data_IF_594377158213
#
_entry.id   IF_594377158213
#
_cell.length_a   1.000
_cell.length_b   1.000
_cell.length_c   1.000
_cell.angle_alpha   90.00
_cell.angle_beta   90.00
_cell.angle_gamma   90.00
#
_symmetry.space_group_name_H-M   'P 1'
#
loop_
_entity.id
_entity.type
_entity.pdbx_description
1 polymer ?
#
# COMPACT_ATOMS: atom_id res chain seq x y z
N UNK A 1 -61.44 -44.33 4.14
CA UNK A 1 -62.73 -44.32 5.13
C UNK A 1 -61.62 -45.25 6.12
N UNK A 2 -61.58 -45.44 6.64
CA UNK A 2 -61.67 -45.83 8.11
C UNK A 2 -61.08 -47.69 8.17
N UNK A 3 -60.07 -47.89 9.00
CA UNK A 3 -59.57 -47.12 10.19
C UNK A 3 -57.96 -47.87 11.00
N UNK A 4 -57.48 -47.70 11.68
CA UNK A 4 -56.56 -48.11 12.88
C UNK A 4 -56.14 -49.57 13.05
N UNK A 5 -55.01 -50.25 13.78
CA UNK A 5 -54.28 -49.48 14.66
C UNK A 5 -53.26 -50.40 15.29
N UNK A 6 -52.00 -50.40 15.40
CA UNK A 6 -51.45 -50.60 16.70
C UNK A 6 -51.01 -52.05 16.87
N UNK A 7 -49.41 -52.65 17.36
CA UNK A 7 -48.67 -52.13 18.13
C UNK A 7 -47.52 -53.14 18.84
N UNK A 8 -46.24 -53.27 18.77
CA UNK A 8 -45.33 -53.31 20.22
C UNK A 8 -43.84 -53.89 19.70
N UNK A 9 -42.81 -53.40 19.94
CA UNK A 9 -41.48 -53.90 20.62
C UNK A 9 -41.62 -54.90 21.74
N UNK A 10 -40.45 -55.60 22.09
CA UNK A 10 -39.34 -55.00 22.80
C UNK A 10 -38.36 -56.12 22.41
N UNK A 11 -36.75 -54.98 22.67
CA UNK A 11 -35.63 -55.15 23.25
C UNK A 11 -34.83 -56.62 22.96
N UNK A 12 -33.63 -56.93 22.54
CA UNK A 12 -32.57 -57.21 23.07
C UNK A 12 -31.04 -56.76 22.49
N UNK A 13 -30.25 -56.84 23.30
CA UNK A 13 -29.17 -56.33 22.73
C UNK A 13 -27.53 -57.40 22.67
N UNK A 14 -26.63 -57.64 21.69
CA UNK A 14 -25.70 -57.77 22.01
C UNK A 14 -24.43 -57.37 21.44
N UNK A 15 -23.33 -57.01 21.35
CA UNK A 15 -22.52 -56.29 20.93
C UNK A 15 -21.53 -57.83 20.94
N UNK A 16 -20.78 -57.69 19.10
CA UNK A 16 -19.07 -57.11 19.59
C UNK A 16 -18.52 -56.65 17.99
N UNK A 17 -17.31 -55.87 18.36
CA UNK A 17 -16.23 -56.22 17.85
C UNK A 17 -15.27 -57.14 17.43
N UNK A 18 -14.60 -57.36 16.30
CA UNK A 18 -13.40 -57.80 15.95
C UNK A 18 -12.60 -57.77 14.22
N UNK A 19 -11.26 -57.61 14.91
CA UNK A 19 -10.95 -56.57 13.34
C UNK A 19 -10.33 -57.54 11.89
N UNK A 20 -10.05 -56.99 11.14
CA UNK A 20 -9.25 -57.23 10.09
C UNK A 20 -7.62 -57.24 10.37
N UNK A 21 -6.64 -57.77 10.13
CA UNK A 21 -6.05 -58.43 9.45
C UNK A 21 -5.08 -57.08 8.68
N UNK A 22 -3.61 -57.57 8.92
CA UNK A 22 -2.97 -56.81 8.47
C UNK A 22 -2.11 -58.09 7.02
N UNK A 23 -1.40 -57.62 6.06
CA UNK A 23 -0.27 -57.93 5.81
C UNK A 23 -0.12 -58.17 4.00
N UNK A 24 0.86 -57.80 3.29
CA UNK A 24 2.01 -56.77 2.76
C UNK A 24 2.03 -55.99 1.00
N UNK A 25 2.70 -55.35 1.61
CA UNK A 25 3.86 -54.78 0.16
C UNK A 25 3.70 -54.99 -0.94
N UNK A 26 3.69 -53.81 -1.76
CA UNK A 26 4.06 -53.56 -3.04
C UNK A 26 4.85 -52.14 -3.16
N UNK A 27 6.03 -51.64 -3.53
CA UNK A 27 7.14 -50.82 -4.17
C UNK A 27 6.98 -50.37 -5.53
N UNK A 28 6.70 -49.08 -5.98
CA UNK A 28 7.30 -48.54 -7.01
C UNK A 28 7.59 -47.17 -6.99
N UNK A 29 8.90 -46.36 -7.36
CA UNK A 29 9.35 -45.02 -6.88
C UNK A 29 8.66 -43.98 -8.07
N UNK A 30 8.83 -42.52 -8.05
CA UNK A 30 9.01 -41.70 -8.46
C UNK A 30 9.03 -40.85 -8.00
N UNK A 31 9.65 -40.07 -7.90
CA UNK A 31 10.61 -38.47 -7.82
C UNK A 31 9.67 -37.29 -7.83
N UNK A 32 9.86 -36.80 -6.59
CA UNK A 32 10.01 -34.96 -6.33
C UNK A 32 9.86 -34.15 -7.26
N UNK A 33 8.69 -33.33 -6.82
CA UNK A 33 8.53 -31.84 -7.50
C UNK A 33 8.68 -30.74 -6.28
N UNK A 34 9.60 -29.99 -6.10
CA UNK A 34 9.82 -29.08 -5.03
C UNK A 34 8.28 -28.48 -4.55
N UNK A 35 7.34 -28.49 -3.68
CA UNK A 35 6.75 -27.04 -3.25
C UNK A 35 7.41 -26.06 -3.02
N UNK A 36 7.50 -24.63 -4.03
CA UNK A 36 7.64 -23.67 -3.42
C UNK A 36 6.49 -22.67 -2.80
N UNK A 37 5.51 -23.08 -2.00
CA UNK A 37 4.23 -22.50 -1.57
C UNK A 37 4.32 -21.27 -1.78
N UNK A 38 3.15 -20.60 -2.83
CA UNK A 38 2.76 -19.49 -2.48
C UNK A 38 1.82 -19.48 -1.42
N UNK A 39 2.08 -18.40 -0.37
CA UNK A 39 0.92 -18.51 0.54
C UNK A 39 -0.10 -17.09 0.20
N UNK A 40 -0.96 -18.03 -0.50
CA UNK A 40 -2.27 -17.17 -0.77
C UNK A 40 -2.46 -16.41 0.53
N UNK A 41 -2.65 -15.40 0.93
CA UNK A 41 -3.23 -14.28 2.13
C UNK A 41 -4.72 -14.25 1.62
N UNK A 42 -5.37 -15.18 1.36
CA UNK A 42 -6.74 -14.48 1.70
C UNK A 42 -6.86 -13.47 2.63
N UNK A 43 -7.38 -11.86 1.94
CA UNK A 43 -7.81 -11.77 2.50
C UNK A 43 -9.42 -11.45 2.62
N UNK A 44 -9.89 -13.18 2.99
CA UNK A 44 -11.35 -13.36 3.53
C UNK A 44 -11.71 -12.10 4.44
N UNK A 45 -12.87 -11.56 4.52
CA UNK A 45 -12.98 -10.67 5.56
C UNK A 45 -13.77 -11.71 6.87
N UNK A 46 -13.38 -11.88 7.99
CA UNK A 46 -13.71 -12.93 9.15
C UNK A 46 -14.96 -12.08 9.43
N UNK A 47 -16.11 -11.94 8.55
CA UNK A 47 -17.09 -11.34 9.14
C UNK A 47 -18.96 -12.64 8.66
N UNK A 48 -18.04 -14.09 8.83
CA UNK A 48 -19.26 -14.89 7.96
C UNK A 48 -20.45 -14.90 8.98
N UNK A 49 -20.77 -14.42 9.86
CA UNK A 49 -22.31 -14.51 11.07
C UNK A 49 -22.91 -13.60 11.07
N UNK A 50 -23.22 -12.65 10.32
CA UNK A 50 -24.10 -11.31 10.09
C UNK A 50 -25.22 -11.33 9.00
N UNK A 51 -24.98 -11.81 7.92
CA UNK A 51 -25.93 -11.81 6.91
C UNK A 51 -26.35 -13.22 6.12
N UNK A 52 -27.60 -13.06 5.65
CA UNK A 52 -28.50 -14.25 5.62
C UNK A 52 -27.93 -15.29 4.31
N UNK A 53 -27.20 -16.39 4.26
CA UNK A 53 -27.31 -17.57 3.64
C UNK A 53 -28.70 -16.55 2.50
N UNK A 54 -28.26 -16.32 1.45
CA UNK A 54 -29.19 -16.12 -0.22
C UNK A 54 -28.32 -15.57 -0.91
N UNK A 55 -28.31 -15.78 -1.87
CA UNK A 55 -27.50 -15.18 -2.92
C UNK A 55 -27.28 -13.49 -3.62
N UNK A 56 -26.48 -13.09 -2.35
CA UNK A 56 -25.66 -11.85 -2.74
C UNK A 56 -24.47 -12.19 -2.69
N UNK A 57 -23.49 -13.32 -2.82
CA UNK A 57 -22.59 -13.51 -2.36
C UNK A 57 -21.31 -13.18 -4.48
N UNK A 58 -22.31 -13.19 -5.32
CA UNK A 58 -21.74 -13.52 -6.23
C UNK A 58 -21.07 -12.26 -7.10
N UNK A 59 -21.64 -11.23 -6.56
CA UNK A 59 -20.76 -9.69 -6.81
C UNK A 59 -19.78 -8.93 -6.67
N UNK A 60 -19.32 -9.81 -5.71
CA UNK A 60 -18.20 -9.23 -4.89
C UNK A 60 -16.66 -9.06 -5.69
N UNK A 61 -16.31 -8.34 -6.41
CA UNK A 61 -14.97 -8.49 -6.90
C UNK A 61 -13.68 -9.13 -5.98
N UNK A 62 -13.33 -10.54 -6.41
CA UNK A 62 -12.41 -11.03 -5.81
C UNK A 62 -10.97 -10.35 -5.79
N UNK A 63 -10.36 -9.69 -4.57
CA UNK A 63 -8.92 -9.20 -4.67
C UNK A 63 -8.34 -10.40 -4.76
N UNK A 64 -7.28 -10.46 -5.41
CA UNK A 64 -5.68 -11.06 -4.47
C UNK A 64 -4.61 -10.46 -5.24
N UNK A 65 -3.47 -10.70 -4.10
CA UNK A 65 -2.01 -10.12 -4.58
C UNK A 65 -1.08 -11.04 -5.18
N UNK A 66 -0.60 -10.34 -6.12
CA UNK A 66 0.07 -11.21 -7.18
C UNK A 66 1.73 -10.64 -7.00
N UNK A 67 3.16 -11.46 -6.73
CA UNK A 67 4.13 -11.16 -7.27
C UNK A 67 4.63 -10.74 -8.56
N UNK A 68 4.89 -9.93 -9.53
CA UNK A 68 5.51 -9.66 -10.61
C UNK A 68 6.71 -10.78 -10.76
N UNK A 69 6.67 -11.83 -11.80
CA UNK A 69 7.39 -12.35 -12.19
C UNK A 69 8.95 -12.19 -12.80
N UNK A 70 8.62 -11.22 -13.35
CA UNK A 70 9.87 -9.74 -13.77
C UNK A 70 10.80 -9.29 -12.69
N UNK A 71 9.78 -8.74 -12.19
CA UNK A 71 10.09 -7.89 -10.51
C UNK A 71 9.17 -8.64 -9.34
N UNK A 72 10.26 -9.36 -8.73
CA UNK A 72 9.47 -9.83 -7.34
C UNK A 72 9.17 -9.16 -6.72
N UNK A 73 9.68 -7.92 -6.40
CA UNK A 73 9.77 -6.85 -5.29
C UNK A 73 8.34 -5.55 -5.52
N UNK A 74 7.83 -6.02 -7.09
CA UNK A 74 6.74 -5.76 -7.38
C UNK A 74 5.69 -6.31 -7.23
N UNK A 75 4.63 -5.74 -6.08
CA UNK A 75 3.53 -6.14 -5.40
C UNK A 75 1.85 -6.03 -6.48
N UNK A 76 1.28 -6.71 -6.76
CA UNK A 76 0.25 -6.30 -8.20
C UNK A 76 -1.05 -6.63 -7.40
N UNK A 77 -1.79 -5.86 -7.20
CA UNK A 77 -3.46 -6.19 -7.36
C UNK A 77 -4.27 -6.72 -8.36
N UNK A 78 -4.39 -7.83 -8.21
CA UNK A 78 -5.40 -9.09 -9.36
C UNK A 78 -6.76 -8.97 -9.30
N UNK A 79 -7.57 -8.52 -9.80
CA UNK A 79 -8.76 -8.16 -9.96
C UNK A 79 -9.54 -9.44 -11.01
N UNK A 80 -10.08 -10.31 -10.10
CA UNK A 80 -11.11 -12.00 -10.46
C UNK A 80 -12.01 -11.16 -11.73
N UNK A 81 -11.81 -11.82 -12.88
CA UNK A 81 -13.18 -11.30 -14.18
C UNK A 81 -13.55 -12.78 -14.35
N UNK A 82 -12.80 -13.70 -15.23
CA UNK A 82 -13.95 -14.65 -15.74
C UNK A 82 -12.92 -15.86 -15.67
N UNK A 83 -13.74 -17.16 -14.80
CA UNK A 83 -13.36 -18.50 -14.79
C UNK A 83 -12.06 -18.59 -13.02
N UNK A 84 -10.81 -18.11 -13.75
CA UNK A 84 -9.76 -18.50 -12.22
C UNK A 84 -8.34 -17.39 -13.31
N UNK A 85 -9.13 -16.29 -14.33
CA UNK A 85 -8.14 -15.43 -14.64
C UNK A 85 -8.71 -13.80 -13.82
N UNK A 86 -7.10 -13.72 -13.82
CA UNK A 86 -7.07 -11.75 -13.00
C UNK A 86 -6.83 -10.85 -13.77
N UNK A 87 -7.32 -10.06 -13.90
CA UNK A 87 -6.57 -8.74 -14.24
C UNK A 87 -5.88 -7.74 -13.61
N UNK A 88 -4.52 -8.08 -13.50
CA UNK A 88 -3.37 -7.73 -12.26
C UNK A 88 -3.44 -6.61 -12.91
N UNK A 89 -2.98 -5.30 -12.00
CA UNK A 89 -3.23 -3.93 -11.94
C UNK A 89 -1.48 -3.74 -10.72
N UNK A 90 -0.99 -2.80 -11.65
CA UNK A 90 -0.06 -2.09 -10.97
C UNK A 90 -0.07 -0.51 -10.40
N UNK A 91 0.08 -0.41 -9.52
CA UNK A 91 0.25 0.97 -9.03
C UNK A 91 1.48 2.49 -9.63
N UNK A 92 1.11 3.01 -10.13
CA UNK A 92 1.96 4.30 -10.41
C UNK A 92 1.92 5.29 -9.77
N UNK A 93 2.80 5.58 -8.71
CA UNK A 93 3.23 6.35 -7.78
C UNK A 93 3.54 8.04 -8.05
N UNK A 94 3.59 7.82 -8.80
CA UNK A 94 3.93 9.45 -9.98
C UNK A 94 2.37 9.84 -9.99
N UNK A 95 1.53 9.10 -11.21
CA UNK A 95 -0.01 9.62 -11.14
C UNK A 95 -0.83 9.26 -10.31
N UNK A 96 -0.29 8.64 -8.82
CA UNK A 96 -1.47 7.86 -7.88
C UNK A 96 -2.58 7.37 -8.38
N UNK A 97 -2.41 6.28 -9.56
CA UNK A 97 -3.48 6.15 -10.98
C UNK A 97 -2.90 4.23 -10.54
N UNK A 98 -4.30 3.41 -10.90
CA UNK A 98 -3.81 1.98 -11.54
C UNK A 98 -3.53 1.76 -12.83
N UNK A 99 -2.65 1.07 -13.07
CA UNK A 99 -2.77 0.91 -14.95
C UNK A 99 -2.54 -0.57 -14.74
N UNK A 100 -2.60 -1.17 -16.03
CA UNK A 100 -2.93 -2.86 -16.26
C UNK A 100 -1.24 -3.06 -16.71
N UNK A 101 -1.13 -3.81 -16.05
CA UNK A 101 0.34 -4.30 -15.41
C UNK A 101 0.57 -4.93 -17.61
N UNK A 102 2.06 -4.79 -17.52
CA UNK A 102 2.83 -4.69 -18.84
C UNK A 102 3.79 -5.63 -19.18
N UNK A 103 3.26 -7.21 -18.37
CA UNK A 103 4.27 -8.07 -17.97
C UNK A 103 3.95 -9.72 -19.21
N UNK A 104 4.52 -10.67 -18.84
CA UNK A 104 4.34 -11.55 -19.20
C UNK A 104 3.32 -12.58 -18.34
N UNK A 105 3.36 -12.08 -16.71
CA UNK A 105 2.32 -12.90 -15.76
C UNK A 105 1.37 -12.29 -15.45
N UNK A 106 0.91 -11.09 -16.74
CA UNK A 106 -0.50 -10.89 -16.90
C UNK A 106 -1.14 -12.20 -16.98
N UNK A 107 -3.01 -12.36 -17.18
CA UNK A 107 -3.39 -13.15 -17.32
C UNK A 107 -3.44 -13.17 -18.98
N UNK A 108 -3.68 -13.83 -20.12
CA UNK A 108 -3.55 -13.41 -21.05
C UNK A 108 -5.12 -13.23 -21.60
N UNK A 109 -5.21 -12.16 -22.86
CA UNK A 109 -6.32 -12.43 -23.16
C UNK A 109 -6.90 -13.07 -24.36
N UNK A 110 -8.13 -13.60 -24.72
CA UNK A 110 -8.79 -14.82 -24.88
C UNK A 110 -9.44 -14.53 -26.24
N UNK A 111 -9.96 -15.18 -27.36
CA UNK A 111 -10.73 -14.85 -27.62
C UNK A 111 -12.87 -14.59 -27.68
N UNK A 112 -12.72 -15.33 -26.40
CA UNK A 112 -13.63 -15.02 -25.91
C UNK A 112 -14.15 -14.09 -24.86
N UNK A 113 -12.92 -13.00 -24.82
CA UNK A 113 -12.98 -11.85 -23.91
C UNK A 113 -13.14 -10.60 -25.05
N UNK A 114 -13.03 -10.99 -26.06
CA UNK A 114 -13.40 -9.95 -27.36
C UNK A 114 -14.85 -9.95 -27.89
N UNK A 115 -15.24 -8.69 -27.92
CA UNK A 115 -16.76 -8.67 -28.31
C UNK A 115 -16.92 -7.55 -29.63
N UNK A 116 -16.77 -7.93 -30.83
CA UNK A 116 -16.45 -7.40 -31.90
C UNK A 116 -17.41 -6.33 -32.10
N UNK A 117 -17.16 -5.00 -32.61
CA UNK A 117 -18.02 -3.94 -32.29
C UNK A 117 -18.14 -3.31 -34.36
N UNK A 118 -17.16 -3.06 -34.78
CA UNK A 118 -17.16 -3.20 -36.42
C UNK A 118 -15.70 -3.40 -36.94
N UNK A 119 -16.09 -3.48 -38.00
CA UNK A 119 -14.69 -4.15 -39.11
C UNK A 119 -14.56 -2.69 -40.20
N UNK A 120 -13.02 -2.95 -40.26
CA UNK A 120 -12.77 -1.76 -41.54
C UNK A 120 -11.09 -2.44 -42.24
N UNK A 121 -11.33 -2.03 -43.58
CA UNK A 121 -10.33 -2.76 -44.40
C UNK A 121 -9.44 -1.73 -44.27
N UNK A 122 -7.88 -2.10 -43.50
CA UNK A 122 -6.77 -0.79 -43.81
C UNK A 122 -6.12 -1.16 -44.88
N UNK A 123 -5.98 -0.29 -46.15
CA UNK A 123 -5.23 -0.70 -46.90
C UNK A 123 -3.79 -0.52 -46.79
N UNK A 124 -3.39 -0.26 -45.42
CA UNK A 124 -1.45 -0.04 -45.36
C UNK A 124 -1.00 -1.63 -44.86
N UNK A 125 -2.00 -1.86 -43.99
CA UNK A 125 -1.46 -3.60 -43.75
C UNK A 125 -2.18 -4.63 -44.51
N UNK A 126 -3.10 -4.10 -45.88
CA UNK A 126 -3.72 -4.84 -46.64
C UNK A 126 -4.87 -6.01 -45.60
N UNK A 127 -5.27 -5.54 -44.38
CA UNK A 127 -5.78 -6.60 -43.76
C UNK A 127 -7.02 -5.92 -43.46
N UNK A 128 -8.13 -6.76 -43.13
CA UNK A 128 -9.63 -6.31 -41.93
C UNK A 128 -9.19 -6.27 -40.88
N UNK A 129 -9.43 -4.79 -40.05
CA UNK A 129 -9.53 -4.72 -38.72
C UNK A 129 -10.91 -4.81 -37.81
N UNK A 130 -10.56 -5.63 -37.09
CA UNK A 130 -11.72 -5.68 -36.17
C UNK A 130 -11.55 -4.87 -34.91
N UNK A 131 -12.39 -3.90 -34.75
CA UNK A 131 -12.25 -3.12 -33.42
C UNK A 131 -13.36 -4.29 -32.71
N UNK A 132 -13.02 -4.06 -31.07
CA UNK A 132 -13.42 -5.40 -30.18
C UNK A 132 -13.69 -4.46 -28.90
N UNK A 133 -14.09 -4.67 -28.32
CA UNK A 133 -14.18 -4.45 -26.62
C UNK A 133 -13.43 -5.70 -26.03
N UNK A 134 -12.25 -5.27 -25.11
CA UNK A 134 -12.20 -6.67 -24.72
C UNK A 134 -12.96 -6.03 -23.39
N UNK A 135 -13.51 -7.55 -23.07
CA UNK A 135 -14.13 -7.03 -21.96
C UNK A 135 -13.37 -7.90 -20.14
N UNK A 136 -12.42 -8.53 -20.77
CA UNK A 136 -10.83 -8.56 -20.05
C UNK A 136 -10.51 -7.22 -19.28
N UNK A 137 -9.75 -6.67 -19.94
CA UNK A 137 -9.41 -5.30 -19.36
C UNK A 137 -10.61 -4.07 -19.76
N UNK A 138 -11.25 -4.07 -20.36
CA UNK A 138 -12.56 -2.94 -20.58
C UNK A 138 -11.87 -1.70 -21.48
N UNK A 139 -11.30 -2.31 -22.42
CA UNK A 139 -10.55 -1.44 -23.38
C UNK A 139 -11.14 -2.02 -24.58
N UNK A 140 -11.42 -0.49 -26.05
CA UNK A 140 -11.34 -0.59 -27.47
C UNK A 140 -10.26 -1.42 -27.55
N UNK A 141 -10.22 -2.15 -28.78
CA UNK A 141 -9.11 -2.41 -28.99
C UNK A 141 -9.39 -2.96 -30.58
N UNK A 142 -8.01 -3.29 -31.07
CA UNK A 142 -7.80 -3.40 -32.60
C UNK A 142 -7.18 -4.57 -32.76
N UNK A 143 -7.80 -5.68 -33.98
CA UNK A 143 -7.17 -6.86 -34.18
C UNK A 143 -7.15 -6.77 -35.75
N UNK A 144 -6.24 -7.80 -35.89
CA UNK A 144 -6.39 -8.35 -37.14
C UNK A 144 -5.75 -9.95 -37.19
N UNK A 145 -6.51 -10.77 -38.19
CA UNK A 145 -5.91 -12.24 -37.99
C UNK A 145 -4.95 -12.67 -39.11
N UNK A 146 -3.78 -13.04 -38.11
CA UNK A 146 -2.17 -13.44 -38.83
C UNK A 146 -2.72 -15.13 -39.06
N UNK A 147 -2.95 -14.97 -41.11
CA UNK A 147 -3.12 -16.50 -41.11
C UNK A 147 -1.71 -17.65 -40.95
N UNK A 148 -0.59 -16.81 -40.87
CA UNK A 148 0.61 -17.93 -40.62
C UNK A 148 0.36 -18.40 -39.19
N UNK A 149 0.23 -17.11 -37.85
CA UNK A 149 -0.19 -17.85 -36.64
C UNK A 149 -1.44 -18.39 -36.38
N UNK A 150 -2.36 -18.06 -37.45
CA UNK A 150 -3.68 -18.12 -37.34
C UNK A 150 -4.12 -17.95 -35.70
N UNK A 151 -3.48 -16.86 -35.17
CA UNK A 151 -4.41 -16.23 -34.29
C UNK A 151 -4.31 -14.42 -34.28
N UNK A 152 -5.23 -14.07 -33.70
CA UNK A 152 -5.74 -12.75 -33.83
C UNK A 152 -4.16 -12.03 -32.72
N UNK A 153 -4.10 -11.36 -33.56
CA UNK A 153 -3.09 -9.65 -33.12
C UNK A 153 -3.42 -8.41 -32.80
N UNK A 154 -2.95 -8.28 -31.91
CA UNK A 154 -3.61 -6.95 -31.33
C UNK A 154 -2.80 -5.65 -32.39
N UNK A 155 -3.50 -4.60 -32.95
CA UNK A 155 -2.21 -3.99 -33.51
C UNK A 155 -3.40 -2.55 -32.62
N UNK A 156 -2.77 -1.05 -33.41
CA UNK A 156 -3.01 0.35 -32.88
C UNK A 156 -2.56 0.99 -34.55
N UNK A 157 -3.86 1.46 -34.75
CA UNK A 157 -4.32 2.22 -36.17
C UNK A 157 -4.59 3.45 -35.27
N UNK A 158 -4.36 4.57 -35.36
CA UNK A 158 -4.62 5.81 -34.77
C UNK A 158 -5.39 6.91 -36.00
N UNK A 159 -5.32 6.24 -37.03
CA UNK A 159 -5.56 6.59 -38.70
C UNK A 159 -7.08 6.45 -38.76
N UNK A 160 -7.48 4.85 -38.07
CA UNK A 160 -8.76 4.40 -38.07
C UNK A 160 -9.49 4.61 -36.67
N UNK A 161 -10.99 5.69 -36.95
CA UNK A 161 -11.34 5.89 -35.42
C UNK A 161 -12.83 5.10 -35.78
N UNK A 162 -13.04 4.78 -34.25
CA UNK A 162 -14.52 3.78 -33.79
C UNK A 162 -15.63 4.86 -34.45
N UNK A 163 -16.69 4.05 -35.14
CA UNK A 163 -17.69 4.35 -35.70
C UNK A 163 -18.97 3.72 -35.18
N UNK A 164 -19.65 4.28 -34.21
CA UNK A 164 -20.34 4.02 -33.62
C UNK A 164 -21.92 3.15 -34.07
N UNK A 165 -22.17 3.84 -35.55
CA UNK A 165 -23.10 3.60 -36.32
C UNK A 165 -22.95 2.20 -37.29
N UNK A 166 -21.58 1.85 -37.04
CA UNK A 166 -21.44 0.11 -37.56
C UNK A 166 -21.65 -0.70 -36.41
N UNK A 167 -22.57 -1.77 -36.82
CA UNK A 167 -22.91 -2.58 -36.04
C UNK A 167 -22.64 -3.91 -36.88
N UNK A 168 -21.58 -5.16 -36.58
CA UNK A 168 -21.65 -6.04 -37.03
C UNK A 168 -22.48 -7.08 -36.51
N UNK A 169 -23.41 -8.09 -37.82
CA UNK A 169 -24.07 -9.23 -37.76
C UNK A 169 -23.25 -10.30 -37.32
N UNK A 170 -23.86 -11.43 -37.34
CA UNK A 170 -22.90 -12.59 -36.52
C UNK A 170 -21.98 -12.60 -37.04
N UNK A 171 -21.50 -12.75 -38.45
CA UNK A 171 -20.04 -12.51 -39.68
C UNK A 171 -19.28 -11.56 -38.93
N UNK A 172 -18.65 -11.98 -38.53
CA UNK A 172 -16.86 -10.43 -38.06
C UNK A 172 -16.32 -10.83 -40.02
N UNK A 173 -15.67 -11.90 -39.75
CA UNK A 173 -14.72 -11.92 -40.91
C UNK A 173 -14.89 -13.03 -41.88
N UNK A 174 -14.19 -13.48 -43.02
CA UNK A 174 -14.09 -14.89 -43.43
C UNK A 174 -12.60 -15.08 -44.30
N UNK A 175 -11.76 -15.63 -43.56
CA UNK A 175 -10.10 -16.02 -44.22
C UNK A 175 -10.30 -16.97 -45.25
N UNK A 176 -9.28 -17.25 -46.04
CA UNK A 176 -9.26 -18.37 -46.74
C UNK A 176 -7.59 -18.58 -46.39
N UNK A 177 -7.02 -19.59 -46.08
CA UNK A 177 -6.05 -20.05 -45.71
C UNK A 177 -5.50 -20.86 -46.57
N UNK A 178 -6.33 -21.85 -47.59
CA UNK A 178 -5.71 -22.72 -48.49
C UNK A 178 -6.63 -23.32 -48.94
N UNK A 179 -6.68 -24.20 -50.55
CA UNK A 179 -7.15 -24.80 -51.36
C UNK A 179 -8.33 -25.39 -50.79
N UNK A 180 -9.69 -24.65 -50.23
CA UNK A 180 -10.94 -24.80 -50.05
C UNK A 180 -11.30 -24.75 -48.17
N UNK A 181 -10.23 -23.96 -47.78
CA UNK A 181 -10.20 -23.92 -46.01
C UNK A 181 -10.34 -22.84 -46.13
N UNK A 182 -11.78 -22.33 -45.33
CA UNK A 182 -11.83 -21.15 -44.95
C UNK A 182 -12.04 -21.32 -43.18
N UNK A 183 -11.52 -20.37 -42.67
CA UNK A 183 -11.62 -19.47 -40.99
C UNK A 183 -12.36 -18.58 -41.57
N UNK A 184 -14.24 -19.16 -40.47
CA UNK A 184 -14.68 -17.81 -40.10
C UNK A 184 -14.88 -17.31 -39.02
N UNK A 185 -14.78 -16.31 -38.52
CA UNK A 185 -14.56 -15.64 -37.46
C UNK A 185 -16.00 -15.25 -37.31
N UNK A 186 -16.67 -15.51 -36.36
CA UNK A 186 -18.11 -15.32 -35.61
C UNK A 186 -18.11 -14.85 -34.27
N UNK A 187 -19.20 -14.12 -34.11
CA UNK A 187 -19.79 -13.34 -32.79
C UNK A 187 -20.57 -14.47 -32.74
N UNK A 188 -20.61 -14.82 -31.05
CA UNK A 188 -21.18 -15.83 -30.11
C UNK A 188 -21.71 -15.03 -29.19
N UNK A 189 -22.52 -15.70 -28.76
CA UNK A 189 -22.69 -15.44 -26.83
C UNK A 189 -21.99 -14.96 -26.34
N UNK A 190 -20.49 -15.68 -26.20
CA UNK A 190 -19.64 -15.31 -24.83
C UNK A 190 -18.58 -14.65 -25.59
N UNK A 191 -18.34 -14.14 -26.78
CA UNK A 191 -17.64 -13.19 -27.71
C UNK A 191 -17.17 -13.17 -29.13
N UNK A 192 -15.62 -12.98 -29.84
CA UNK A 192 -15.44 -13.86 -30.61
C UNK A 192 -14.97 -15.30 -30.33
N UNK A 193 -15.37 -15.94 -31.38
CA UNK A 193 -15.11 -16.95 -32.36
C UNK A 193 -14.54 -17.83 -33.26
N UNK A 194 -13.18 -18.92 -33.43
CA UNK A 194 -12.96 -19.32 -35.04
C UNK A 194 -14.24 -20.49 -35.24
N UNK A 195 -14.16 -20.65 -36.69
CA UNK A 195 -15.12 -21.65 -37.02
C UNK A 195 -14.29 -22.32 -38.17
N UNK A 196 -13.77 -23.52 -38.45
CA UNK A 196 -12.70 -24.10 -39.50
C UNK A 196 -13.95 -24.82 -40.81
N UNK A 197 -13.87 -24.71 -42.01
CA UNK A 197 -14.87 -24.73 -42.87
C UNK A 197 -13.82 -25.64 -43.66
N UNK A 198 -14.30 -26.98 -44.10
CA UNK A 198 -13.46 -28.23 -44.73
C UNK A 198 -14.18 -28.87 -45.58
N UNK A 199 -14.61 -29.37 -46.96
CA UNK A 199 -15.01 -30.00 -47.26
C UNK A 199 -16.46 -30.18 -46.91
N UNK A 200 -17.25 -29.05 -46.84
CA UNK A 200 -19.12 -28.91 -46.83
C UNK A 200 -18.99 -29.20 -44.92
N UNK A 201 -17.78 -29.33 -43.82
CA UNK A 201 -18.35 -29.57 -42.49
C UNK A 201 -17.67 -27.69 -41.87
N UNK A 202 -18.19 -27.66 -41.22
CA UNK A 202 -18.08 -26.74 -40.21
C UNK A 202 -17.85 -26.63 -38.55
N UNK A 203 -16.48 -27.09 -38.05
CA UNK A 203 -15.81 -26.91 -36.85
C UNK A 203 -16.12 -25.80 -36.06
N UNK A 204 -16.08 -25.66 -34.74
CA UNK A 204 -15.85 -24.56 -33.62
C UNK A 204 -14.50 -24.89 -33.11
N UNK A 205 -13.37 -24.19 -33.60
CA UNK A 205 -12.23 -24.11 -32.99
C UNK A 205 -11.87 -23.77 -31.34
N UNK A 206 -11.19 -24.50 -30.93
CA UNK A 206 -10.75 -24.25 -29.11
C UNK A 206 -10.54 -22.29 -29.11
N UNK A 207 -11.53 -21.87 -27.78
CA UNK A 207 -10.53 -20.64 -27.40
C UNK A 207 -9.00 -20.35 -27.30
N UNK A 208 -8.24 -19.17 -28.07
CA UNK A 208 -7.33 -19.40 -28.22
C UNK A 208 -6.59 -17.68 -27.73
N UNK A 209 -5.51 -17.73 -27.09
CA UNK A 209 -4.47 -16.72 -26.68
C UNK A 209 -4.55 -15.68 -27.79
N UNK A 210 -4.91 -14.33 -27.85
CA UNK A 210 -4.63 -13.03 -28.56
C UNK A 210 -3.07 -12.25 -28.44
N UNK A 211 -2.51 -12.34 -29.69
CA UNK A 211 -1.16 -11.70 -29.18
C UNK A 211 -1.38 -10.01 -28.95
N UNK A 212 -1.05 -9.71 -27.73
CA UNK A 212 -1.38 -8.14 -27.43
C UNK A 212 -0.01 -7.53 -27.33
N UNK A 213 -0.16 -5.87 -27.60
CA UNK A 213 1.22 -4.99 -27.54
C UNK A 213 1.77 -5.41 -26.64
N UNK A 214 3.17 -5.54 -26.26
CA UNK A 214 3.84 -5.23 -25.32
C UNK A 214 4.93 -4.47 -25.08
N UNK A 215 4.19 -3.29 -24.80
CA UNK A 215 4.97 -1.75 -24.51
C UNK A 215 6.24 -1.93 -23.11
N UNK A 216 7.34 -2.55 -23.33
CA UNK A 216 8.29 -2.56 -22.43
C UNK A 216 8.68 -1.01 -21.97
N UNK A 217 8.56 -0.34 -20.87
CA UNK A 217 9.20 0.48 -20.33
C UNK A 217 8.55 0.71 -18.77
N UNK A 218 10.03 0.72 -17.71
CA UNK A 218 10.25 0.94 -16.43
C UNK A 218 11.21 1.17 -16.17
N UNK A 219 11.74 2.65 -15.79
CA UNK A 219 12.83 3.07 -14.67
C UNK A 219 13.14 2.81 -13.45
N UNK A 220 13.83 2.23 -12.91
CA UNK A 220 13.43 2.14 -11.60
C UNK A 220 14.44 3.56 -10.47
N UNK A 221 13.66 4.09 -9.93
CA UNK A 221 13.87 4.94 -8.65
C UNK A 221 14.69 4.97 -7.66
N UNK A 222 15.44 6.00 -7.78
CA UNK A 222 16.81 5.89 -7.04
C UNK A 222 16.46 5.89 -5.49
N UNK A 223 16.75 5.14 -4.13
CA UNK A 223 16.59 5.37 -2.81
C UNK A 223 17.24 6.46 -2.27
N UNK A 224 16.12 7.19 -1.42
CA UNK A 224 17.02 7.81 -0.55
C UNK A 224 17.57 6.98 0.60
N UNK A 225 17.95 7.83 1.13
CA UNK A 225 19.13 7.10 2.67
C UNK A 225 17.93 6.90 4.07
N UNK A 226 18.26 5.75 4.32
CA UNK A 226 17.23 5.33 5.40
C UNK A 226 17.27 5.83 7.20
N UNK A 227 16.29 6.24 7.09
CA UNK A 227 15.80 7.06 8.39
C UNK A 227 14.86 5.48 9.05
N UNK A 228 14.37 6.07 10.25
CA UNK A 228 13.87 5.03 11.29
C UNK A 228 12.26 5.18 10.27
N UNK A 229 11.65 6.57 9.21
CA UNK A 229 10.58 6.32 9.10
C UNK A 229 10.70 5.03 8.18
N UNK A 230 11.25 5.46 6.97
CA UNK A 230 11.67 4.32 5.59
C UNK A 230 11.57 2.92 6.11
N UNK A 231 12.52 2.68 7.33
CA UNK A 231 12.57 1.88 8.19
C UNK A 231 11.05 1.10 8.68
N UNK A 232 10.24 1.77 8.90
CA UNK A 232 8.83 1.12 9.09
C UNK A 232 7.69 1.41 8.08
N UNK A 233 8.33 2.31 7.10
CA UNK A 233 7.14 2.04 5.95
C UNK A 233 7.65 1.30 4.89
N UNK A 234 8.85 0.41 4.88
CA UNK A 234 9.04 -0.66 4.44
C UNK A 234 8.09 -2.04 4.64
N UNK A 235 7.95 -2.23 6.14
CA UNK A 235 7.33 -3.18 6.60
C UNK A 235 6.05 -3.49 6.70
N UNK A 236 5.34 -1.96 6.25
CA UNK A 236 3.72 -1.52 6.05
C UNK A 236 3.30 -2.34 4.77
N UNK A 237 2.11 -2.91 4.58
CA UNK A 237 1.87 -3.97 3.80
C UNK A 237 1.33 -2.60 2.22
N UNK A 238 1.80 -3.03 0.60
CA UNK A 238 1.59 -2.59 -0.61
C UNK A 238 -0.41 -2.06 -0.06
N UNK A 239 -0.78 -3.00 -0.16
CA UNK A 239 -1.91 -2.93 -0.25
C UNK A 239 -3.28 -3.64 0.92
N UNK A 240 -4.14 -2.94 1.56
CA UNK A 240 -5.38 -3.07 2.39
C UNK A 240 -6.10 -3.08 1.78
N UNK A 241 -7.31 -4.31 1.85
CA UNK A 241 -8.31 -4.58 1.47
C UNK A 241 -9.50 -4.08 3.22
N UNK A 242 -10.54 -3.21 2.76
CA UNK A 242 -11.46 -2.47 4.13
C UNK A 242 -12.89 -2.59 3.38
N UNK A 243 -14.00 -3.36 3.86
CA UNK A 243 -15.30 -3.09 3.71
C UNK A 243 -15.72 -1.37 4.07
N UNK A 244 -16.52 -1.16 3.26
CA UNK A 244 -17.29 0.27 3.52
C UNK A 244 -18.63 0.08 3.86
N UNK A 245 -19.10 0.33 4.61
CA UNK A 245 -20.66 -0.19 5.19
C UNK A 245 -21.58 0.78 4.69
N UNK A 246 -21.27 2.05 4.69
CA UNK A 246 -22.17 3.21 3.98
C UNK A 246 -22.01 3.34 2.53
N UNK A 247 -20.82 2.48 1.80
CA UNK A 247 -21.10 2.61 0.33
C UNK A 247 -21.59 0.98 -0.15
N UNK A 248 -21.33 -0.01 0.57
CA UNK A 248 -21.70 -1.42 0.68
C UNK A 248 -20.96 -1.58 -0.58
N UNK A 249 -19.18 -1.46 -0.07
CA UNK A 249 -18.67 -2.00 -1.27
C UNK A 249 -16.74 -2.25 -1.07
N UNK A 250 -16.54 -2.49 -1.49
CA UNK A 250 -14.52 -3.07 -0.72
C UNK A 250 -14.00 -1.53 -1.28
N UNK A 251 -13.36 -0.98 -0.34
CA UNK A 251 -12.11 -0.39 -0.76
C UNK A 251 -10.43 -0.71 -0.53
N UNK A 252 -9.92 -0.60 -2.02
CA UNK A 252 -8.58 -1.11 -1.42
C UNK A 252 -7.93 0.58 -1.31
N UNK A 253 -7.47 0.01 -0.24
CA UNK A 253 -6.03 0.85 0.09
C UNK A 253 -4.71 1.16 -0.52
N UNK A 254 -4.10 2.09 -1.33
CA UNK A 254 -2.55 1.65 -1.32
C UNK A 254 -1.57 2.84 -0.48
N UNK A 255 -0.71 2.03 -0.37
CA UNK A 255 0.16 2.37 0.12
C UNK A 255 1.21 3.57 -0.90
N UNK A 256 1.57 4.99 -0.02
CA UNK A 256 2.05 5.97 -1.08
C UNK A 256 3.74 6.05 -0.18
N UNK A 257 4.44 7.06 -0.87
CA UNK A 257 5.84 7.27 0.03
C UNK A 257 5.79 7.64 1.08
N UNK A 258 4.91 8.21 1.75
CA UNK A 258 4.83 9.20 2.90
C UNK A 258 4.73 7.89 3.66
N UNK A 259 3.86 6.73 3.56
CA UNK A 259 3.66 5.69 4.31
C UNK A 259 1.90 5.84 4.79
N UNK A 260 1.33 6.93 4.33
CA UNK A 260 0.06 6.86 4.08
C UNK A 260 -0.52 6.09 3.15
N UNK A 261 -2.17 6.17 2.98
CA UNK A 261 -3.05 5.33 2.18
C UNK A 261 -3.79 5.92 1.26
N UNK A 262 -4.19 5.92 -0.17
CA UNK A 262 -5.13 6.28 -0.80
C UNK A 262 -6.02 5.42 -1.20
N UNK A 263 -7.42 5.88 -0.81
CA UNK A 263 -8.29 4.77 -1.14
C UNK A 263 -8.77 5.17 -2.56
N UNK A 264 -9.32 3.62 -3.07
CA UNK A 264 -9.67 3.11 -4.68
C UNK A 264 -10.75 2.03 -4.13
N UNK A 265 -11.53 2.23 -4.78
CA UNK A 265 -12.55 0.94 -5.57
C UNK A 265 -12.96 0.79 -6.56
N UNK A 266 -13.01 -0.67 -6.95
CA UNK A 266 -13.21 -1.18 -8.57
C UNK A 266 -14.41 -0.85 -9.07
N UNK A 267 -15.23 -0.12 -10.23
CA UNK A 267 -16.58 -0.20 -10.55
C UNK A 267 -16.45 -1.10 -11.49
N UNK A 268 -16.35 -1.81 -11.61
CA UNK A 268 -16.22 -3.53 -12.86
C UNK A 268 -15.24 -2.62 -13.86
N UNK A 269 -15.29 -1.63 -14.06
CA UNK A 269 -14.33 -1.14 -15.36
C UNK A 269 -12.69 -1.05 -14.82
N UNK A 270 -12.57 -0.26 -13.83
CA UNK A 270 -10.91 0.09 -13.06
C UNK A 270 -11.11 0.52 -12.10
N UNK A 271 -10.09 0.68 -11.24
CA UNK A 271 -9.85 1.26 -10.10
C UNK A 271 -10.27 3.01 -9.77
N UNK A 272 -10.75 3.33 -8.81
CA UNK A 272 -11.64 4.76 -8.94
C UNK A 272 -11.48 5.22 -7.88
N UNK A 273 -10.64 5.99 -7.69
CA UNK A 273 -10.07 6.52 -6.43
C UNK A 273 -11.33 7.42 -5.33
N UNK A 274 -11.58 6.43 -4.05
CA UNK A 274 -12.79 7.04 -3.29
C UNK A 274 -12.17 8.43 -2.73
N UNK A 275 -13.94 8.66 -3.11
CA UNK A 275 -13.74 9.99 -2.06
C UNK A 275 -14.37 9.47 -0.28
N UNK A 276 -13.75 10.70 0.50
CA UNK A 276 -14.05 10.56 1.71
C UNK A 276 -15.33 10.08 2.71
N UNK A 277 -15.27 8.76 3.13
CA UNK A 277 -16.81 8.30 3.53
C UNK A 277 -17.04 8.97 5.37
N UNK A 278 -17.93 9.98 5.23
CA UNK A 278 -18.19 10.56 6.64
C UNK A 278 -18.83 9.88 7.81
N UNK A 279 -18.50 8.26 7.93
CA UNK A 279 -18.91 7.53 8.87
C UNK A 279 -17.29 6.60 8.82
N UNK A 280 -16.74 6.62 8.04
CA UNK A 280 -15.76 5.35 7.65
C UNK A 280 -14.30 6.27 8.15
N UNK A 281 -13.52 5.73 9.32
CA UNK A 281 -12.67 6.69 9.91
C UNK A 281 -11.51 6.96 9.13
N UNK A 282 -11.01 8.26 8.74
CA UNK A 282 -9.87 8.59 7.93
C UNK A 282 -8.78 8.83 8.59
N UNK A 283 -9.18 9.21 9.99
CA UNK A 283 -7.96 9.24 11.00
C UNK A 283 -8.24 8.22 11.76
N UNK A 284 -6.48 8.01 11.95
CA UNK A 284 -6.37 7.06 13.52
C UNK A 284 -6.59 7.95 14.77
N UNK A 285 -7.33 7.10 15.98
CA UNK A 285 -7.78 8.45 17.01
C UNK A 285 -7.80 6.84 18.01
N UNK A 286 -7.61 7.50 19.16
CA UNK A 286 -7.61 6.81 20.37
C UNK A 286 -8.89 5.35 20.77
N UNK A 287 -9.51 5.83 20.13
CA UNK A 287 -10.86 4.81 19.68
C UNK A 287 -11.07 3.52 19.29
N UNK A 288 -9.87 3.33 17.83
CA UNK A 288 -9.86 2.62 16.84
C UNK A 288 -8.40 1.95 17.58
N UNK A 289 -7.49 2.42 18.18
CA UNK A 289 -6.77 1.48 19.01
C UNK A 289 -7.09 0.24 19.71
N UNK A 290 -7.09 -0.71 19.92
CA UNK A 290 -7.42 -2.07 20.89
C UNK A 290 -6.11 -2.56 21.15
N UNK A 291 -5.56 -2.37 22.44
CA UNK A 291 -4.27 -2.68 23.01
C UNK A 291 -4.47 -4.34 23.19
N UNK A 292 -3.54 -4.99 22.78
CA UNK A 292 -3.05 -6.12 22.85
C UNK A 292 -2.58 -6.60 23.63
N UNK A 293 -1.46 -6.17 24.56
CA UNK A 293 -0.63 -6.10 25.39
C UNK A 293 0.22 -5.12 25.67
N UNK A 294 1.44 -4.97 26.87
CA UNK A 294 2.44 -4.13 27.10
C UNK A 294 3.42 -4.47 27.44
N UNK A 295 4.62 -3.81 26.91
CA UNK A 295 5.70 -3.97 27.07
C UNK A 295 6.38 -3.14 28.01
N UNK A 296 7.40 -3.97 28.95
CA UNK A 296 7.58 -2.95 30.41
C UNK A 296 9.23 -2.89 30.05
N UNK A 297 9.91 -2.02 30.25
CA UNK A 297 11.43 -2.24 30.31
C UNK A 297 12.34 -1.12 31.27
N UNK A 298 12.99 -1.71 31.98
CA UNK A 298 14.00 -1.16 32.82
C UNK A 298 14.57 0.11 32.62
N UNK A 299 14.33 1.46 32.72
CA UNK A 299 14.40 2.59 32.41
C UNK A 299 14.22 2.59 30.74
N UNK A 300 13.54 2.32 29.84
CA UNK A 300 12.85 2.73 28.54
C UNK A 300 11.58 3.03 28.96
N UNK A 301 10.95 3.74 28.19
CA UNK A 301 9.25 3.99 27.74
C UNK A 301 8.81 2.81 27.30
N UNK A 302 7.40 2.55 28.27
CA UNK A 302 6.59 1.61 28.26
C UNK A 302 5.81 1.31 26.65
N UNK A 303 6.09 0.42 25.86
CA UNK A 303 5.25 0.12 24.84
C UNK A 303 4.34 -0.76 24.69
N UNK A 304 3.02 -0.06 24.46
CA UNK A 304 1.73 -0.72 24.06
C UNK A 304 1.27 -0.86 22.69
N UNK A 305 1.26 -2.22 22.44
CA UNK A 305 0.89 -2.63 21.27
C UNK A 305 -0.57 -2.60 20.46
N UNK A 306 -0.95 -2.39 19.78
CA UNK A 306 -2.35 -1.93 19.87
C UNK A 306 -2.62 -2.72 17.92
N UNK A 307 -3.37 -3.33 17.93
CA UNK A 307 -4.14 -3.38 16.96
C UNK A 307 -4.77 -2.10 16.47
N UNK A 308 -4.68 -1.80 15.31
CA UNK A 308 -5.62 -0.45 14.64
C UNK A 308 -6.66 -0.82 14.01
N UNK A 309 -7.32 -0.55 14.10
CA UNK A 309 -8.93 -0.99 13.52
C UNK A 309 -9.04 -0.01 12.02
N UNK A 310 -8.52 0.89 11.87
CA UNK A 310 -8.40 2.06 10.68
C UNK A 310 -7.83 0.98 9.68
N UNK A 311 -6.38 0.45 10.08
CA UNK A 311 -5.44 -0.01 8.75
C UNK A 311 -5.38 -1.71 8.96
N UNK A 312 -5.90 -2.48 10.11
CA UNK A 312 -6.15 -3.37 10.52
C UNK A 312 -4.70 -4.27 11.10
N UNK A 313 -3.69 -3.00 11.09
CA UNK A 313 -1.94 -3.53 11.69
C UNK A 313 -1.72 -3.73 12.94
N UNK A 314 -1.19 -4.26 13.41
CA UNK A 314 -0.35 -4.31 14.73
C UNK A 314 0.50 -3.27 14.59
N UNK A 315 0.53 -2.21 15.50
CA UNK A 315 1.21 -1.03 16.02
C UNK A 315 1.83 -0.75 17.22
N UNK A 316 2.90 0.10 17.65
CA UNK A 316 3.44 0.37 18.86
C UNK A 316 3.11 1.49 19.28
N UNK A 317 2.98 1.88 20.58
CA UNK A 317 2.77 3.15 20.87
C UNK A 317 3.05 3.40 22.25
N UNK A 318 3.73 4.87 22.64
CA UNK A 318 3.64 5.25 23.83
C UNK A 318 3.21 6.41 24.15
N UNK A 319 2.93 6.54 25.72
CA UNK A 319 2.17 7.87 26.00
C UNK A 319 3.43 8.44 26.11
N UNK A 320 3.36 10.00 25.93
CA UNK A 320 3.80 11.39 25.94
C UNK A 320 3.38 11.92 26.79
N UNK A 321 4.02 11.99 28.05
CA UNK A 321 3.66 12.61 29.17
C UNK A 321 3.77 14.60 29.12
N UNK A 322 4.13 14.68 28.13
CA UNK A 322 4.54 16.13 28.05
C UNK A 322 3.39 16.87 27.45
N UNK A 323 3.40 15.97 26.08
CA UNK A 323 2.64 16.40 24.98
C UNK A 323 1.25 16.00 25.27
N UNK A 324 1.06 15.11 26.38
CA UNK A 324 -0.45 14.58 26.26
C UNK A 324 -1.07 13.67 25.27
N UNK A 325 0.13 13.01 24.48
CA UNK A 325 -0.44 12.07 23.35
C UNK A 325 0.03 11.00 23.25
N UNK A 326 -0.62 10.32 22.60
CA UNK A 326 -0.12 8.26 22.08
C UNK A 326 0.40 8.78 20.39
N UNK A 327 1.97 8.95 20.76
CA UNK A 327 2.88 8.51 20.25
C UNK A 327 2.81 7.35 19.46
N UNK A 328 2.99 6.70 17.95
CA UNK A 328 3.29 6.06 17.35
C UNK A 328 4.99 5.63 17.17
N UNK A 329 5.38 4.57 17.80
CA UNK A 329 6.78 4.57 17.53
C UNK A 329 7.09 2.93 16.88
N UNK A 330 8.13 2.92 16.26
CA UNK A 330 8.66 1.93 15.20
C UNK A 330 9.92 0.86 16.15
N UNK A 331 9.72 0.32 17.17
CA UNK A 331 10.70 -0.50 17.28
C UNK A 331 10.83 -2.11 17.08
N UNK A 332 11.73 -2.19 15.87
CA UNK A 332 11.87 -3.51 15.45
C UNK A 332 12.44 -5.05 16.03
N UNK A 333 13.46 -4.39 16.63
CA UNK A 333 13.65 -5.41 18.35
C UNK A 333 12.62 -6.03 18.93
N UNK A 334 11.25 -5.57 18.75
CA UNK A 334 10.20 -5.97 19.86
C UNK A 334 8.99 -5.59 18.86
N UNK A 335 9.07 -6.93 18.14
CA UNK A 335 7.84 -7.89 17.06
C UNK A 335 7.01 -7.86 17.95
N UNK A 336 5.41 -7.59 17.35
CA UNK A 336 4.10 -7.99 17.99
C UNK A 336 4.26 -9.65 17.92
N UNK A 337 4.01 -9.94 19.49
CA UNK A 337 4.09 -11.22 19.36
C UNK A 337 2.26 -11.70 20.06
N UNK A 338 1.83 -12.40 19.14
CA UNK A 338 0.79 -13.06 19.63
C UNK A 338 0.26 -14.06 20.86
N UNK A 339 1.16 -14.73 21.23
CA UNK A 339 1.07 -15.66 22.27
C UNK A 339 1.36 -14.84 23.64
N UNK A 340 1.29 -13.40 23.61
CA UNK A 340 1.43 -12.11 24.31
C UNK A 340 -0.03 -11.70 24.39
N UNK A 341 -0.70 -12.20 23.96
CA UNK A 341 -2.29 -11.14 23.64
C UNK A 341 -3.03 -12.19 24.45
N UNK A 342 -3.28 -10.57 25.52
CA UNK A 342 -4.47 -11.14 26.86
C UNK A 342 -5.93 -10.83 26.21
N UNK A 343 -5.89 -11.90 26.75
CA UNK A 343 -8.09 -11.16 26.52
C UNK A 343 -9.08 -11.09 27.27
N UNK A 344 -7.87 -10.96 28.75
CA UNK A 344 -8.81 -10.04 29.49
C UNK A 344 -9.50 -8.91 29.55
N UNK A 345 -11.14 -8.21 29.30
CA UNK A 345 -11.57 -6.96 29.66
C UNK A 345 -10.58 -6.11 30.56
N UNK A 346 -9.81 -7.06 31.38
CA UNK A 346 -9.59 -5.52 32.09
C UNK A 346 -7.57 -5.50 32.59
N UNK A 347 -7.19 -4.32 31.85
CA UNK A 347 -5.57 -4.27 31.41
C UNK A 347 -5.60 -2.91 32.96
N UNK A 348 -4.77 -3.20 33.48
CA UNK A 348 -3.93 -2.05 34.67
C UNK A 348 -2.68 -1.75 34.57
N UNK A 349 -1.81 -0.97 33.65
CA UNK A 349 -0.37 -0.77 33.77
C UNK A 349 -0.63 0.81 34.01
N UNK A 350 0.39 0.62 35.27
CA UNK A 350 0.66 2.27 35.49
C UNK A 350 1.65 2.38 35.64
N UNK A 351 1.81 3.68 34.60
CA UNK A 351 3.11 4.54 34.43
C UNK A 351 2.57 5.74 35.34
N UNK A 352 3.50 6.03 36.63
CA UNK A 352 3.45 6.84 37.32
C UNK A 352 1.86 6.90 37.63
N UNK A 353 1.43 7.76 37.16
CA UNK A 353 -0.42 8.07 38.18
C UNK A 353 -0.98 8.04 37.22
N UNK A 354 -0.33 7.44 35.38
CA UNK A 354 -1.52 7.37 34.55
C UNK A 354 -1.85 5.54 34.69
N UNK A 355 -2.96 4.91 34.59
CA UNK A 355 -3.27 3.49 34.10
C UNK A 355 -4.09 3.51 33.04
N UNK A 356 -3.49 2.73 32.56
CA UNK A 356 -3.76 2.32 30.77
C UNK A 356 -4.40 0.97 31.19
N UNK A 357 -5.57 0.85 30.24
CA UNK A 357 -6.29 -0.03 30.52
C UNK A 357 -7.98 -0.27 29.28
N UNK A 358 -8.08 -1.14 28.84
CA UNK A 358 -8.79 -1.66 28.48
C UNK A 358 -10.02 -1.91 28.74
N UNK A 359 -11.37 -1.19 27.55
CA UNK A 359 -12.88 -1.68 28.02
C UNK A 359 -13.53 -2.28 26.63
N UNK A 360 -13.60 -3.48 26.56
CA UNK A 360 -14.17 -4.08 25.57
C UNK A 360 -13.12 -3.93 24.40
N UNK A 361 -13.09 -3.07 23.26
CA UNK A 361 -12.36 -2.83 22.52
C UNK A 361 -11.48 -1.83 22.39
N UNK A 362 -11.91 -0.94 23.32
CA UNK A 362 -11.37 0.31 23.68
C UNK A 362 -10.15 0.49 24.00
N UNK A 363 -9.14 1.18 23.71
CA UNK A 363 -7.86 1.75 24.74
C UNK A 363 -8.15 3.08 25.24
N UNK A 364 -8.11 2.84 27.09
CA UNK A 364 -8.95 3.65 27.99
C UNK A 364 -7.20 4.83 28.56
N UNK A 365 -7.05 5.40 28.78
CA UNK A 365 -6.29 6.29 29.66
C UNK A 365 -7.26 7.17 31.06
N UNK A 366 -6.17 6.36 32.31
CA UNK A 366 -6.94 6.71 33.37
C UNK A 366 -5.58 7.62 34.43
N UNK A 367 -6.08 8.78 35.25
CA UNK A 367 -5.07 9.38 36.15
C UNK A 367 -5.75 9.01 37.45
N UNK A 368 -4.95 7.99 38.50
CA UNK A 368 -4.99 7.62 39.54
C UNK A 368 -4.57 8.64 40.53
N UNK A 369 -5.66 9.57 40.81
CA UNK A 369 -5.34 10.53 42.13
C UNK A 369 -5.33 10.28 43.07
N UNK A 370 -4.89 11.25 44.20
CA UNK A 370 -4.28 10.96 45.03
C UNK A 370 -5.37 10.55 46.47
N UNK A 371 -6.73 10.48 45.74
CA UNK A 371 -7.78 10.57 46.61
C UNK A 371 -8.12 8.23 46.00
N UNK A 372 -6.96 7.86 45.82
CA UNK A 372 -7.68 6.19 44.91
C UNK A 372 -8.81 6.59 44.07
N UNK A 373 -9.28 7.65 43.32
CA UNK A 373 -9.99 7.52 42.39
C UNK A 373 -9.37 7.65 41.19
N UNK A 374 -10.05 6.71 40.08
CA UNK A 374 -9.37 6.58 39.02
C UNK A 374 -10.31 7.85 38.01
N UNK A 375 -9.99 8.66 37.22
CA UNK A 375 -10.32 9.74 36.82
C UNK A 375 -9.86 9.69 34.85
N UNK A 376 -10.82 9.00 34.07
CA UNK A 376 -10.96 8.99 32.74
C UNK A 376 -10.36 10.34 32.41
N UNK A 377 -9.17 10.48 31.77
CA UNK A 377 -9.39 11.67 30.76
C UNK A 377 -9.45 12.10 29.26
N UNK A 378 -10.02 12.49 28.66
CA UNK A 378 -10.54 12.23 26.99
C UNK A 378 -9.83 11.51 25.98
N UNK A 379 -10.12 11.93 25.27
CA UNK A 379 -9.47 11.01 24.08
C UNK A 379 -8.40 11.67 23.69
N UNK A 380 -7.37 10.98 23.72
CA UNK A 380 -5.90 11.77 23.57
C UNK A 380 -5.55 11.97 22.37
N UNK A 381 -4.59 12.63 21.67
CA UNK A 381 -4.42 12.73 20.36
C UNK A 381 -3.80 11.53 19.88
N UNK A 382 -3.49 11.21 18.68
CA UNK A 382 -2.79 10.26 18.51
C UNK A 382 -1.87 10.51 17.08
N UNK A 383 -0.51 10.36 17.71
CA UNK A 383 0.77 10.94 16.36
C UNK A 383 1.19 10.22 15.78
N UNK A 384 0.41 9.74 14.73
CA UNK A 384 1.25 8.64 13.94
C UNK A 384 2.42 8.97 13.16
N UNK A 385 3.18 7.56 12.52
CA UNK A 385 4.43 7.82 12.03
C UNK A 385 4.63 8.50 10.84
N UNK A 386 3.19 8.23 9.92
CA UNK A 386 3.26 9.29 8.84
C UNK A 386 3.03 10.90 9.06
N UNK A 387 2.30 10.74 10.45
CA UNK A 387 2.19 12.30 10.98
C UNK A 387 3.54 13.28 11.27
N UNK A 388 4.50 12.40 12.29
CA UNK A 388 5.61 12.75 12.79
C UNK A 388 6.76 12.95 11.54
N UNK A 389 6.23 12.17 10.43
CA UNK A 389 7.40 12.36 9.21
C UNK A 389 6.83 13.51 8.16
N UNK A 390 5.75 13.87 8.05
CA UNK A 390 5.53 15.05 7.64
C UNK A 390 6.35 16.34 8.32
N UNK A 391 5.78 16.25 9.78
CA UNK A 391 6.74 17.33 10.25
C UNK A 391 8.61 16.91 10.79
N UNK A 392 9.05 16.21 10.07
CA UNK A 392 10.51 15.96 9.91
C UNK A 392 10.89 16.03 8.86
N UNK A 393 10.01 16.16 7.58
CA UNK A 393 10.38 16.68 6.60
C UNK A 393 10.38 18.02 6.10
N UNK A 394 9.30 18.59 6.75
CA UNK A 394 8.95 20.03 7.19
C UNK A 394 10.51 21.06 7.28
N UNK A 395 10.79 20.38 8.67
CA UNK A 395 12.29 20.71 9.14
C UNK A 395 13.22 20.72 8.63
N UNK A 396 12.95 19.28 8.16
CA UNK A 396 14.63 19.53 6.80
C UNK A 396 14.53 20.01 5.99
N UNK A 397 13.35 20.74 5.31
CA UNK A 397 13.19 21.83 4.40
C UNK A 397 13.43 22.53 4.92
N UNK A 398 13.05 23.37 6.13
CA UNK A 398 13.65 24.64 6.57
C UNK A 398 14.79 24.70 7.15
N UNK A 399 15.72 24.03 7.39
CA UNK A 399 17.09 23.82 7.79
C UNK A 399 17.58 24.01 5.96
N UNK A 400 17.53 22.91 5.12
CA UNK A 400 17.71 23.26 3.90
C UNK A 400 18.12 24.40 3.32
N UNK A 401 16.26 25.05 4.10
CA UNK A 401 16.20 26.60 3.01
C UNK A 401 17.28 27.46 4.22
N UNK A 402 17.49 27.46 5.54
CA UNK A 402 18.28 28.10 6.15
C UNK A 402 19.64 28.16 6.32
N UNK A 403 20.16 27.15 5.46
CA UNK A 403 20.85 26.69 5.08
C UNK A 403 21.97 27.41 3.69
N UNK A 404 21.03 27.26 2.48
CA UNK A 404 21.10 27.55 1.32
C UNK A 404 21.52 29.09 1.42
N UNK A 405 20.39 30.08 2.23
CA UNK A 405 20.43 31.37 2.56
C UNK A 405 21.86 31.88 3.27
N UNK A 406 22.26 30.96 4.04
CA UNK A 406 23.44 30.93 4.84
C UNK A 406 24.55 30.92 3.97
N UNK A 407 24.56 30.29 3.01
CA UNK A 407 26.01 30.38 1.56
C UNK A 407 25.78 31.10 1.03
N UNK A 408 24.89 31.49 0.65
CA UNK A 408 24.88 32.77 -0.42
C UNK A 408 24.83 34.37 0.17
N UNK A 409 24.41 34.40 1.42
CA UNK A 409 25.01 35.65 2.41
C UNK A 409 26.53 35.58 2.39
N UNK A 410 27.07 34.06 2.66
CA UNK A 410 28.68 34.19 2.86
C UNK A 410 29.40 34.73 1.50
N UNK A 411 28.65 34.46 0.22
CA UNK A 411 29.54 34.74 -1.18
C UNK A 411 29.29 36.05 -0.99
N UNK A 412 28.32 36.79 -1.06
CA UNK A 412 27.94 38.29 -1.28
C UNK A 412 28.98 39.05 0.02
N UNK A 413 29.63 38.54 0.80
CA UNK A 413 30.60 39.47 2.08
C UNK A 413 32.28 39.01 1.60
N UNK A 414 31.97 37.79 0.73
CA UNK A 414 33.07 37.56 0.42
C UNK A 414 33.87 38.39 -1.34
N UNK A 415 32.49 38.73 -1.69
CA UNK A 415 32.89 39.56 -3.14
C UNK A 415 33.05 41.27 -2.10
N UNK A 416 31.71 41.50 -1.76
CA UNK A 416 32.30 43.11 -0.70
C UNK A 416 33.81 43.16 -0.11
N UNK A 417 34.04 42.17 0.59
CA UNK A 417 35.08 42.26 1.34
C UNK A 417 36.60 42.12 0.50
N UNK A 418 36.33 41.65 -0.67
CA UNK A 418 37.29 41.82 -1.73
C UNK A 418 37.96 43.38 -2.12
N UNK A 419 36.79 43.53 -2.19
CA UNK A 419 36.74 45.54 -3.07
C UNK A 419 37.15 46.52 -1.66
N UNK A 420 36.59 45.90 -0.46
CA UNK A 420 36.83 47.13 0.65
C UNK A 420 37.61 46.82 1.46
N UNK A 421 38.37 45.37 1.27
CA UNK A 421 39.74 45.56 1.68
C UNK A 421 40.93 46.23 0.56
N UNK A 422 41.01 46.16 -0.39
CA UNK A 422 42.13 46.95 -1.91
C UNK A 422 41.15 48.49 -1.07
N UNK A 423 40.10 48.85 -0.95
CA UNK A 423 39.91 50.38 -1.05
C UNK A 423 40.62 50.95 0.57
N UNK A 424 40.28 49.99 2.21
CA UNK A 424 40.85 50.06 3.28
C UNK A 424 42.58 50.10 3.17
N UNK A 425 43.80 49.34 2.30
CA UNK A 425 44.95 49.23 2.33
C UNK A 425 45.26 50.99 1.70
N UNK A 426 44.74 51.28 0.77
CA UNK A 426 44.46 52.49 0.04
C UNK A 426 44.57 53.64 0.93
N UNK A 427 43.57 53.87 2.13
CA UNK A 427 43.51 54.62 3.04
C UNK A 427 44.64 54.70 4.52
N UNK A 428 44.88 53.16 4.73
CA UNK A 428 45.46 53.40 5.80
C UNK A 428 47.02 53.75 5.24
N UNK A 429 47.43 53.78 4.07
CA UNK A 429 48.99 54.09 3.31
C UNK A 429 48.60 55.82 3.47
N UNK A 430 47.15 56.93 3.46
CA UNK A 430 47.74 57.98 3.51
C UNK A 430 47.42 59.27 5.40
N UNK A 431 47.35 57.92 6.10
CA UNK A 431 47.60 58.51 7.75
C UNK A 431 48.07 57.80 8.58
N UNK A 432 49.26 58.16 8.02
CA UNK A 432 50.68 58.26 9.15
C UNK A 432 51.06 59.50 9.51
N UNK A 433 49.85 60.25 10.78
CA UNK A 433 50.10 61.52 11.86
C UNK A 433 50.46 60.56 13.07
N UNK A 434 51.42 61.61 13.61
CA UNK A 434 52.07 60.78 14.74
C UNK A 434 50.04 61.14 16.18
N UNK A 435 49.57 61.92 15.97
CA UNK A 435 48.60 62.08 17.23
C UNK A 435 48.09 60.73 17.51
N UNK A 436 47.77 59.62 16.02
CA UNK A 436 46.80 58.47 16.91
C UNK A 436 47.51 57.71 17.68
N UNK A 437 48.99 58.27 18.69
CA UNK A 437 49.27 57.16 19.44
C UNK A 437 48.95 57.37 20.57
N UNK A 438 48.47 58.58 21.10
CA UNK A 438 47.60 58.88 22.34
C UNK A 438 46.25 58.60 22.66
N UNK A 439 45.13 58.27 21.53
CA UNK A 439 44.47 57.83 21.51
C UNK A 439 44.34 56.08 21.87
N UNK A 440 45.26 55.43 21.45
CA UNK A 440 45.42 53.81 21.72
C UNK A 440 45.61 53.39 23.13
N UNK A 441 46.40 54.39 23.45
CA UNK A 441 46.69 53.98 25.23
C UNK A 441 46.10 54.17 26.01
N UNK A 442 45.05 55.07 25.79
CA UNK A 442 43.60 55.10 26.41
C UNK A 442 42.52 53.87 26.20
N UNK A 443 42.54 53.82 25.29
CA UNK A 443 41.91 52.43 24.97
C UNK A 443 42.23 50.75 25.24
N UNK A 444 43.77 50.80 25.35
CA UNK A 444 44.23 49.86 25.97
C UNK A 444 43.84 49.72 27.18
N UNK A 445 44.12 50.59 27.96
CA UNK A 445 44.21 50.76 29.51
C UNK A 445 42.58 50.60 30.14
N UNK A 446 41.55 51.01 29.11
CA UNK A 446 40.12 50.80 29.51
C UNK A 446 39.70 49.24 29.20
N UNK A 447 40.40 48.43 28.01
CA UNK A 447 40.16 46.87 27.72
C UNK A 447 40.75 46.02 29.11
N UNK A 448 41.86 46.52 29.60
CA UNK A 448 42.36 46.19 30.78
C UNK A 448 41.71 46.25 31.93
N UNK A 449 40.71 47.22 32.18
CA UNK A 449 40.33 47.58 33.40
C UNK A 449 38.72 47.19 33.60
N UNK A 450 38.48 46.82 31.99
CA UNK A 450 37.07 45.65 31.54
C UNK A 450 37.43 44.29 32.37
N UNK A 451 38.48 43.59 31.44
CA UNK A 451 38.77 42.34 31.82
C UNK A 451 39.30 42.16 33.48
N UNK A 452 39.63 43.18 33.83
CA UNK A 452 40.07 43.53 35.59
C UNK A 452 38.66 42.79 36.33
N UNK A 453 37.37 43.63 36.05
CA UNK A 453 36.74 43.25 36.72
C UNK A 453 35.74 42.51 35.98
N UNK A 454 35.77 41.85 34.52
CA UNK A 454 35.22 40.37 34.70
C UNK A 454 36.13 39.07 35.59
N UNK A 455 37.11 39.54 35.21
CA UNK A 455 37.92 38.51 37.14
C UNK A 455 37.29 38.49 38.21
N UNK A 456 37.33 39.93 39.12
CA UNK A 456 36.61 39.83 40.02
C UNK A 456 34.85 39.34 40.18
N UNK A 457 34.16 39.29 39.38
CA UNK A 457 32.93 38.91 39.01
C UNK A 457 32.96 37.78 39.21
N UNK A 458 33.84 37.23 38.48
CA UNK A 458 34.15 35.45 38.33
C UNK A 458 34.61 34.78 39.14
N UNK A 459 35.33 35.65 40.11
CA UNK A 459 35.80 34.89 41.57
C UNK A 459 34.43 35.14 42.72
N UNK A 460 33.71 36.32 42.33
CA UNK A 460 32.75 36.52 43.53
C UNK A 460 31.70 35.34 43.02
N UNK A 461 31.24 34.73 42.11
CA UNK A 461 29.99 34.03 41.72
C UNK A 461 31.19 32.76 42.05
N UNK A 462 32.22 32.24 42.11
CA UNK A 462 32.67 30.62 42.30
C UNK A 462 32.74 30.54 43.69
N UNK A 463 32.47 31.85 44.79
CA UNK A 463 32.58 31.84 45.94
C UNK A 463 31.00 31.64 46.67
N UNK A 464 30.17 32.20 45.91
CA UNK A 464 28.78 31.93 46.34
C UNK A 464 27.94 30.25 45.94
N UNK A 465 29.02 29.46 44.87
CA UNK A 465 28.64 28.06 45.29
C UNK A 465 29.31 27.41 46.26
N UNK A 466 30.13 27.73 46.87
CA UNK A 466 30.97 26.90 47.87
C UNK A 466 30.31 26.97 49.19
N UNK A 467 28.94 27.70 49.96
CA UNK A 467 28.79 28.10 51.03
C UNK A 467 27.31 27.68 51.02
N UNK A 468 27.24 26.76 50.47
CA UNK A 468 25.44 25.85 50.25
C UNK A 468 25.93 24.18 50.53
N UNK A 469 27.26 23.86 51.07
CA UNK A 469 27.30 22.31 51.44
C UNK A 469 27.54 22.52 53.15
#
# INVERSE_FOLDING_TARGET
MSTLSSSSSPLSAETSQSAPVRIPSGSSLSQNIPENSQEIYNYGVAHDKMYGKNEQQALRPHFVLFNCTRNPQLVLLGVHRKESRYLKLEFEHSQQEFNVHSCDCQSPTMESDLNPLHTSYCSEIGNVVVYCWNSFNNKREQYVYNKESKILEEVHRSDMMFRPDLCISRHVMICEIGSGVNISIEKDTNGLCQFRYEEGQTVKLPDSVVQQIVSNDTPEPEQPSENVFHQYFKTLPVFIASFCPCFNRIHIRVKILDGTYLKYYFNEERMVRATNCSTCPEKVTQNLLVPMYFECREGENNVIHCRNKTTNLFEQYIYDWNTSELKQVFLPEIPYDGSRRQDSDSYFFKVDDIIISKEGESLMLEILRSSNKRVRFGPVAVNTMAMQYKIFEENERERKSKEMQSTSSSAVDEQESSSFRQDHQHRIRRCQSPDFSQYHRSLEETIEAVNYVGKLIAQRNNNQFNTNQ
#
